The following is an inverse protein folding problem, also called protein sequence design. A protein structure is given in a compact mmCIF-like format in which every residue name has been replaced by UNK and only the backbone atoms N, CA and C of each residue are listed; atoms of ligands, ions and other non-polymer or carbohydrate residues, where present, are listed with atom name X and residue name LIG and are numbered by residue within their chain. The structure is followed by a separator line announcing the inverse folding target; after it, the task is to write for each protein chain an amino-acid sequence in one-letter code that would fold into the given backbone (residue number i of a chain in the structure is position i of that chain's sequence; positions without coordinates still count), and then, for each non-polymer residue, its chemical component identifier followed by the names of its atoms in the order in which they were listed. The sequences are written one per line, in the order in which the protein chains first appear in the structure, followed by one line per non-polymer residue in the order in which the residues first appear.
data_IF_620257645574
#
_entry.id   IF_620257645574
#
_cell.length_a   1.000
_cell.length_b   1.000
_cell.length_c   1.000
_cell.angle_alpha   90.00
_cell.angle_beta   90.00
_cell.angle_gamma   90.00
#
_symmetry.space_group_name_H-M   'P 1'
#
loop_
_entity.id
_entity.type
_entity.pdbx_description
1 polymer ?
#
# COMPACT_ATOMS: atom_id res chain seq x y z
N UNK A 1 -10.76 -1.59 -19.15
CA UNK A 1 -9.37 -1.38 -19.88
C UNK A 1 -8.78 -2.21 -18.43
N UNK A 2 -8.31 -3.25 -18.13
CA UNK A 2 -7.80 -3.37 -17.02
C UNK A 2 -6.37 -3.18 -17.01
N UNK A 3 -5.99 -2.49 -15.83
CA UNK A 3 -5.01 -1.76 -14.88
C UNK A 3 -3.92 -3.12 -15.04
N UNK A 4 -3.57 -3.17 -15.59
CA UNK A 4 -2.31 -4.34 -15.61
C UNK A 4 -1.29 -3.95 -14.62
N UNK A 5 -1.33 -4.30 -13.38
CA UNK A 5 -1.17 -4.00 -12.03
C UNK A 5 0.97 -4.76 -12.47
N UNK A 6 1.84 -3.78 -12.83
CA UNK A 6 3.05 -4.19 -13.27
C UNK A 6 3.50 -5.79 -12.45
N UNK A 7 3.95 -6.03 -13.92
CA UNK A 7 3.72 -7.41 -14.54
C UNK A 7 4.40 -8.35 -13.55
N UNK A 8 4.03 -9.07 -12.88
CA UNK A 8 4.75 -10.06 -11.66
C UNK A 8 6.29 -10.62 -12.78
N UNK A 9 6.87 -9.69 -12.13
CA UNK A 9 8.70 -9.71 -11.90
C UNK A 9 8.91 -10.83 -10.95
N UNK A 10 8.40 -12.16 -11.88
CA UNK A 10 9.07 -13.55 -11.13
C UNK A 10 10.11 -13.21 -12.14
N UNK A 11 11.34 -13.62 -11.15
CA UNK A 11 12.55 -13.84 -11.27
C UNK A 11 14.12 -13.31 -12.43
N UNK A 12 13.40 -11.43 -11.77
CA UNK A 12 14.62 -10.73 -12.81
C UNK A 12 15.80 -11.10 -11.33
N UNK A 13 17.31 -10.94 -11.50
CA UNK A 13 18.11 -10.93 -10.55
C UNK A 13 18.58 -9.13 -10.92
N UNK A 14 17.85 -8.84 -9.56
CA UNK A 14 18.49 -7.52 -9.38
C UNK A 14 19.99 -6.71 -9.08
N UNK A 15 20.97 -6.98 -9.69
CA UNK A 15 21.90 -6.45 -8.99
C UNK A 15 21.88 -5.12 -8.08
N UNK A 16 21.55 -5.04 -7.12
CA UNK A 16 21.43 -3.91 -6.08
C UNK A 16 22.59 -3.45 -5.42
N UNK A 17 23.24 -2.33 -5.57
CA UNK A 17 24.50 -2.32 -5.38
C UNK A 17 24.55 -1.50 -3.47
N UNK A 18 25.84 -2.06 -2.75
CA UNK A 18 25.67 -1.52 -1.29
C UNK A 18 24.91 -0.50 -1.01
N UNK A 19 24.66 0.73 -1.65
CA UNK A 19 23.76 1.28 -1.67
C UNK A 19 22.41 1.64 -1.18
N UNK A 20 21.59 0.45 -2.36
CA UNK A 20 20.81 0.26 -2.43
C UNK A 20 20.11 -0.85 -1.15
N UNK A 21 21.43 -1.31 -0.17
CA UNK A 21 21.23 -2.50 0.48
C UNK A 21 20.78 -1.80 2.26
N UNK A 22 21.83 -0.61 2.32
CA UNK A 22 21.78 0.45 3.19
C UNK A 22 20.41 1.02 2.98
N UNK A 23 19.61 1.91 1.89
CA UNK A 23 18.88 2.41 2.15
C UNK A 23 17.24 1.34 2.10
N UNK A 24 17.51 0.53 1.89
CA UNK A 24 16.52 -0.83 2.32
C UNK A 24 16.26 -1.04 3.58
N UNK A 25 17.81 -1.81 4.55
CA UNK A 25 17.98 -1.66 5.50
C UNK A 25 17.48 -0.86 6.28
N UNK A 26 17.95 0.49 6.27
CA UNK A 26 17.02 2.20 7.17
C UNK A 26 16.04 1.92 6.81
N UNK A 27 15.05 1.81 6.00
CA UNK A 27 13.75 1.65 5.59
C UNK A 27 13.30 0.43 6.30
N UNK A 28 13.33 -0.45 6.79
CA UNK A 28 13.14 -1.40 7.84
C UNK A 28 12.62 -1.19 9.27
N UNK A 29 14.31 -0.41 9.18
CA UNK A 29 14.52 0.17 10.62
C UNK A 29 13.60 0.93 11.22
N UNK A 30 12.98 1.85 10.26
CA UNK A 30 11.92 2.82 10.47
C UNK A 30 10.12 2.26 10.40
N UNK A 31 10.47 1.33 9.54
CA UNK A 31 9.13 0.19 9.75
C UNK A 31 9.02 0.02 11.24
N UNK A 32 10.35 -0.60 11.60
CA UNK A 32 10.49 -1.31 13.24
C UNK A 32 10.03 -0.77 14.09
N UNK A 33 10.37 0.80 14.08
CA UNK A 33 10.72 1.79 15.13
C UNK A 33 9.37 2.50 14.97
N UNK A 34 8.26 1.78 14.17
CA UNK A 34 6.69 2.64 14.03
C UNK A 34 6.73 3.76 13.36
N UNK A 35 7.32 4.24 12.37
CA UNK A 35 7.28 5.43 11.53
C UNK A 35 6.09 4.97 10.85
N UNK A 36 5.18 5.70 10.57
CA UNK A 36 3.65 5.85 9.93
C UNK A 36 3.70 6.47 8.78
N UNK A 37 4.74 7.48 8.56
CA UNK A 37 4.83 7.77 7.09
C UNK A 37 6.16 8.00 6.90
N UNK A 38 6.60 7.46 5.80
CA UNK A 38 7.87 7.58 5.46
C UNK A 38 7.76 8.14 3.82
N UNK A 39 8.59 9.27 3.61
CA UNK A 39 9.11 9.36 2.22
C UNK A 39 10.13 9.21 1.57
N UNK A 40 10.31 8.80 0.16
CA UNK A 40 11.56 7.99 -0.59
C UNK A 40 11.75 8.90 -1.40
N UNK A 41 12.62 9.73 -1.52
CA UNK A 41 12.81 10.59 -2.47
C UNK A 41 14.46 10.85 -3.34
N UNK A 42 13.73 11.12 -4.42
CA UNK A 42 15.24 10.97 -5.18
C UNK A 42 15.25 11.04 -6.46
N UNK A 43 16.01 11.82 -7.96
CA UNK A 43 15.93 11.53 -9.06
C UNK A 43 15.31 10.89 -9.87
N UNK A 44 14.64 11.34 -11.12
CA UNK A 44 14.60 10.32 -12.27
C UNK A 44 15.89 8.77 -12.20
N UNK A 45 15.20 7.64 -12.21
CA UNK A 45 15.84 6.48 -12.29
C UNK A 45 16.84 6.00 -10.99
N UNK A 46 16.96 6.25 -9.76
CA UNK A 46 17.37 6.01 -9.11
C UNK A 46 16.93 5.63 -8.48
N UNK A 47 16.04 4.42 -8.54
CA UNK A 47 15.33 2.72 -7.77
C UNK A 47 14.42 2.99 -6.78
N UNK A 48 13.60 4.20 -6.79
CA UNK A 48 12.39 4.60 -5.42
C UNK A 48 11.57 3.08 -5.87
N UNK A 49 10.53 3.36 -6.55
CA UNK A 49 9.98 2.13 -7.39
C UNK A 49 10.49 0.73 -6.89
N UNK A 50 11.68 0.30 -6.85
CA UNK A 50 12.05 -0.94 -6.64
C UNK A 50 12.64 -0.50 -5.16
N UNK A 51 12.91 -0.12 -4.59
CA UNK A 51 13.16 0.16 -3.40
C UNK A 51 11.56 0.18 -2.66
N UNK A 52 10.38 0.65 -2.87
CA UNK A 52 8.81 0.67 -2.40
C UNK A 52 8.93 -0.64 -2.70
N UNK A 53 8.98 -1.40 -3.79
CA UNK A 53 8.36 -3.01 -4.14
C UNK A 53 9.44 -4.24 -3.42
N UNK A 54 10.33 -3.14 -2.90
CA UNK A 54 10.82 -4.76 -1.97
C UNK A 54 10.70 -4.96 -0.53
N UNK A 55 9.62 -4.10 -0.43
CA UNK A 55 9.07 -4.60 1.24
C UNK A 55 7.85 -5.48 0.69
N UNK A 56 7.38 -5.88 -0.65
CA UNK A 56 6.63 -6.86 -0.71
C UNK A 56 6.67 -8.09 -0.10
N UNK A 57 8.56 -8.46 0.05
CA UNK A 57 9.33 -9.34 0.69
C UNK A 57 9.15 -9.76 2.40
N UNK A 58 8.24 -9.02 3.04
CA UNK A 58 8.26 -8.82 4.41
C UNK A 58 6.93 -10.16 4.47
N UNK A 59 8.29 -11.11 5.44
CA UNK A 59 7.50 -12.29 5.59
C UNK A 59 6.56 -12.56 6.69
N UNK A 60 5.94 -11.13 7.22
CA UNK A 60 5.15 -11.73 8.23
C UNK A 60 4.13 -10.28 8.25
N UNK A 61 4.17 -9.68 6.95
CA UNK A 61 3.56 -8.45 6.84
C UNK A 61 2.24 -8.51 5.62
N UNK A 62 1.68 -7.31 5.64
CA UNK A 62 0.98 -7.25 4.19
C UNK A 62 1.24 -5.74 3.97
N UNK A 63 1.72 -6.09 2.48
CA UNK A 63 1.83 -4.81 1.47
C UNK A 63 1.07 -5.12 0.51
N UNK A 64 0.53 -3.61 0.37
CA UNK A 64 -0.18 -3.35 -0.65
C UNK A 64 0.78 -2.04 -1.31
N UNK A 65 0.35 -2.12 -2.66
CA UNK A 65 0.83 -1.37 -3.41
C UNK A 65 -0.14 -0.60 -4.65
N UNK A 66 0.49 0.72 -4.67
CA UNK A 66 -0.66 1.38 -5.86
C UNK A 66 0.72 2.32 -6.42
N UNK A 67 -0.22 2.27 -8.28
CA UNK A 67 0.92 3.95 -8.51
C UNK A 67 -0.45 4.71 -8.98
N UNK A 68 -0.16 5.68 -8.43
CA UNK A 68 -0.71 7.35 -8.82
C UNK A 68 -0.65 7.88 -10.11
N UNK A 69 0.49 7.29 -10.79
CA UNK A 69 0.58 7.71 -12.27
C UNK A 69 -0.36 7.83 -13.11
N UNK A 70 -1.01 9.26 -13.35
CA UNK A 70 -1.91 9.45 -14.15
C UNK A 70 -3.52 9.51 -13.17
N UNK A 71 -3.69 9.33 -11.94
CA UNK A 71 -4.93 9.66 -11.34
C UNK A 71 -4.96 10.79 -11.22
N UNK A 72 -5.96 11.81 -11.48
CA UNK A 72 -6.34 13.00 -11.07
C UNK A 72 -6.67 12.82 -9.70
N UNK A 73 -6.31 14.24 -9.19
CA UNK A 73 -6.80 14.33 -7.91
C UNK A 73 -5.61 12.96 -7.04
N UNK A 74 -4.66 14.32 -6.34
CA UNK A 74 -3.79 13.43 -5.46
C UNK A 74 -4.14 13.63 -3.95
N UNK A 75 -5.74 13.89 -3.92
CA UNK A 75 -6.12 13.43 -2.04
C UNK A 75 -6.27 12.64 -1.54
N UNK A 76 -6.22 12.82 -0.31
CA UNK A 76 -6.50 11.23 0.70
C UNK A 76 -7.11 10.22 0.19
N UNK A 77 -8.17 10.92 -0.37
CA UNK A 77 -9.67 9.97 -0.29
C UNK A 77 -9.35 9.17 -1.83
N UNK A 78 -8.40 10.17 -2.84
CA UNK A 78 -8.55 9.09 -3.79
C UNK A 78 -7.24 8.38 -4.08
N UNK A 79 -6.52 8.49 -3.18
CA UNK A 79 -4.99 7.58 -3.25
C UNK A 79 -5.45 6.16 -1.91
N UNK A 80 -6.12 6.08 -0.90
CA UNK A 80 -6.97 5.49 -0.51
C UNK A 80 -7.91 4.59 -0.70
N UNK A 81 -8.79 5.16 -2.07
CA UNK A 81 -9.62 3.98 -2.66
C UNK A 81 -8.75 3.54 -3.97
N UNK A 82 -8.11 4.37 -4.54
CA UNK A 82 -7.13 3.80 -5.69
C UNK A 82 -6.13 2.37 -4.80
N UNK A 83 -5.69 2.63 -3.95
CA UNK A 83 -4.61 1.69 -2.96
C UNK A 83 -5.87 0.20 -2.73
N UNK A 84 -7.20 0.55 -2.41
CA UNK A 84 -7.69 -0.51 -2.23
C UNK A 84 -8.30 -1.14 -3.45
N UNK A 85 -8.62 -0.19 -4.60
CA UNK A 85 -8.78 -0.90 -5.51
C UNK A 85 -7.42 -1.67 -6.06
N UNK A 86 -6.72 -1.22 -6.39
CA UNK A 86 -5.80 -2.29 -7.03
C UNK A 86 -4.86 -3.20 -6.10
N UNK A 87 -5.58 -3.60 -4.90
CA UNK A 87 -5.16 -4.60 -3.96
C UNK A 87 -6.18 -5.31 -3.29
N UNK A 88 -7.71 -5.09 -4.02
CA UNK A 88 -8.93 -5.75 -3.64
C UNK A 88 -8.92 -7.23 -3.69
N UNK A 89 -8.22 -8.12 -4.13
CA UNK A 89 -8.03 -9.48 -3.88
C UNK A 89 -7.17 -9.78 -2.49
N UNK A 90 -6.31 -8.77 -1.94
CA UNK A 90 -5.84 -8.24 -0.64
C UNK A 90 -6.70 -8.47 0.40
N UNK A 91 -7.17 -7.54 -0.25
CA UNK A 91 -8.66 -7.21 0.77
C UNK A 91 -10.14 -8.34 0.94
N UNK A 92 -10.09 -8.81 -0.26
CA UNK A 92 -10.91 -9.75 0.32
C UNK A 92 -10.34 -11.00 0.89
N UNK A 93 -9.34 -11.35 0.81
CA UNK A 93 -8.19 -12.45 1.52
C UNK A 93 -8.90 -11.83 3.25
N UNK A 94 -8.51 -10.60 3.62
CA UNK A 94 -8.42 -10.12 4.78
C UNK A 94 -10.28 -10.41 5.04
N UNK A 95 -10.86 -9.76 4.80
CA UNK A 95 -12.07 -10.23 4.93
C UNK A 95 -12.46 -11.41 4.92
N UNK A 96 -12.47 -12.18 4.50
CA UNK A 96 -12.72 -13.72 4.47
C UNK A 96 -12.14 -13.87 5.88
N UNK A 97 -10.63 -14.17 6.25
CA UNK A 97 -9.87 -14.76 7.34
C UNK A 97 -10.67 -13.81 8.74
N UNK A 98 -11.09 -13.00 8.59
CA UNK A 98 -11.66 -12.12 9.49
C UNK A 98 -13.20 -12.59 10.12
N UNK A 99 -13.93 -13.43 8.37
CA UNK A 99 -15.40 -14.23 8.94
C UNK A 99 -14.92 -15.29 9.48
N UNK A 100 -14.33 -15.95 9.81
CA UNK A 100 -13.72 -17.12 9.84
C UNK A 100 -13.70 -17.18 11.65
N UNK A 101 -12.92 -15.86 12.21
CA UNK A 101 -12.53 -15.67 13.14
C UNK A 101 -13.46 -15.25 14.34
N UNK A 102 -14.90 -14.88 13.83
CA UNK A 102 -15.98 -14.34 14.09
C UNK A 102 -16.04 -12.86 14.67
N UNK A 103 -15.24 -12.15 14.27
CA UNK A 103 -15.11 -10.32 14.84
C UNK A 103 -16.30 -9.61 14.60
N UNK A 104 -16.31 -9.17 15.83
CA UNK A 104 -17.49 -7.87 16.08
C UNK A 104 -17.64 -6.16 15.92
N UNK A 105 -18.42 -5.71 16.03
CA UNK A 105 -18.35 -4.24 15.88
C UNK A 105 -17.91 -3.78 13.83
N UNK A 106 -17.48 -2.58 14.11
CA UNK A 106 -17.61 -2.07 12.62
C UNK A 106 -16.19 -3.13 11.97
N UNK A 107 -15.59 -3.80 12.48
CA UNK A 107 -14.87 -4.77 11.80
C UNK A 107 -15.70 -6.07 10.99
N UNK A 108 -16.60 -6.25 11.85
CA UNK A 108 -17.37 -7.02 11.19
C UNK A 108 -18.35 -6.69 10.09
N UNK A 109 -18.33 -5.21 9.84
CA UNK A 109 -18.96 -4.56 8.74
C UNK A 109 -18.29 -4.95 7.58
N UNK A 110 -16.84 -4.00 8.07
CA UNK A 110 -15.94 -4.16 6.62
C UNK A 110 -15.72 -5.83 6.49
N UNK A 111 -15.75 -7.11 7.14
CA UNK A 111 -15.26 -8.06 6.65
C UNK A 111 -16.55 -8.69 5.87
N UNK A 112 -17.99 -7.92 5.92
CA UNK A 112 -19.20 -8.47 5.27
C UNK A 112 -19.16 -7.40 4.13
N UNK A 113 -18.45 -6.37 4.24
CA UNK A 113 -18.63 -5.16 2.96
C UNK A 113 -18.26 -5.34 1.64
N UNK A 114 -19.02 -5.21 0.54
CA UNK A 114 -18.73 -5.38 -0.87
C UNK A 114 -17.88 -4.57 -1.51
N UNK A 115 -16.69 -5.07 -2.37
CA UNK A 115 -15.78 -4.40 -2.94
C UNK A 115 -16.09 -3.02 -2.82
N UNK A 116 -17.09 -2.34 -3.91
CA UNK A 116 -17.80 -1.19 -3.39
C UNK A 116 -17.87 -0.40 -2.51
N UNK A 117 -18.85 -1.06 -1.68
CA UNK A 117 -18.54 -0.92 -0.35
C UNK A 117 -17.58 -0.27 0.31
N UNK A 118 -16.56 -1.09 0.06
CA UNK A 118 -14.96 -0.71 0.76
C UNK A 118 -14.71 0.13 0.07
N UNK A 119 -14.38 0.31 -0.96
CA UNK A 119 -14.26 1.60 -1.85
C UNK A 119 -14.86 3.11 -1.69
N UNK A 120 -16.21 2.97 -1.48
CA UNK A 120 -16.86 4.22 -1.35
C UNK A 120 -16.12 4.56 -0.11
N UNK A 121 -16.51 3.71 1.64
CA UNK A 121 -16.43 3.93 2.26
C UNK A 121 -14.54 4.80 2.06
N UNK A 122 -13.84 4.46 1.32
CA UNK A 122 -12.09 5.20 1.15
C UNK A 122 -12.41 6.52 0.43
N UNK A 123 -13.40 6.76 -0.12
CA UNK A 123 -13.60 7.73 -1.05
C UNK A 123 -14.61 8.33 0.10
N UNK A 124 -15.35 8.86 1.02
CA UNK A 124 -15.97 9.20 2.08
C UNK A 124 -15.46 9.76 3.02
N UNK A 125 -14.73 8.55 3.67
CA UNK A 125 -14.08 8.63 5.16
C UNK A 125 -12.33 7.99 5.09
N UNK A 126 -11.29 8.31 4.20
CA UNK A 126 -10.27 7.49 3.83
C UNK A 126 -9.66 7.44 5.25
N UNK A 127 -9.36 8.31 6.05
CA UNK A 127 -8.91 7.99 7.28
C UNK A 127 -9.72 6.89 8.31
N UNK A 128 -11.08 7.54 8.21
CA UNK A 128 -11.31 5.87 9.06
C UNK A 128 -11.52 4.45 8.37
N UNK A 129 -11.25 4.46 7.06
CA UNK A 129 -10.90 3.25 6.33
C UNK A 129 -10.00 2.80 6.54
N UNK A 130 -8.95 3.57 6.98
CA UNK A 130 -6.76 2.98 7.05
C UNK A 130 -7.06 2.29 8.32
N UNK A 131 -7.42 3.14 9.18
CA UNK A 131 -7.83 2.94 10.45
C UNK A 131 -8.73 1.43 10.79
N UNK A 132 -9.57 1.40 10.16
CA UNK A 132 -10.50 0.10 9.88
C UNK A 132 -9.94 -1.18 9.78
N UNK A 133 -8.97 -0.94 8.21
CA UNK A 133 -7.80 -1.93 7.57
C UNK A 133 -6.67 -2.11 8.75
N UNK A 134 -6.33 -1.36 9.33
CA UNK A 134 -5.26 -1.73 10.86
C UNK A 134 -5.36 -2.17 11.45
N UNK A 135 -7.01 -1.93 12.24
CA UNK A 135 -7.41 -2.58 13.08
C UNK A 135 -7.87 -4.55 12.82
N UNK A 136 -8.54 -4.12 11.37
CA UNK A 136 -8.69 -5.74 11.07
C UNK A 136 -7.28 -6.69 10.83
N UNK A 137 -6.43 -5.56 10.07
CA UNK A 137 -4.71 -6.57 10.19
C UNK A 137 -4.33 -6.44 11.13
N UNK A 138 -4.70 -6.19 12.43
CA UNK A 138 -4.01 -6.39 14.04
C UNK A 138 -5.22 -7.49 14.15
N UNK A 139 -6.20 -7.37 14.14
CA UNK A 139 -6.72 -8.67 14.59
C UNK A 139 -6.33 -9.85 13.92
N UNK A 140 -6.15 -9.91 12.91
CA UNK A 140 -5.51 -11.25 12.48
C UNK A 140 -4.15 -11.52 12.88
N UNK A 141 -3.32 -10.65 13.63
CA UNK A 141 -1.98 -11.18 14.11
C UNK A 141 -0.79 -10.54 12.78
N UNK A 142 -1.29 -10.39 12.16
CA UNK A 142 -0.24 -9.17 10.82
C UNK A 142 0.07 -8.65 10.80
N UNK A 143 1.44 -8.19 11.15
CA UNK A 143 2.26 -7.36 10.91
C UNK A 143 3.14 -7.24 10.81
N UNK A 144 3.88 -5.99 9.77
CA UNK A 144 3.15 -4.51 9.61
C UNK A 144 1.99 -4.59 8.48
N UNK A 145 1.32 -4.03 8.27
CA UNK A 145 0.28 -3.29 6.82
C UNK A 145 1.01 -2.26 6.60
N UNK A 146 1.48 -2.17 5.14
CA UNK A 146 2.61 -1.27 4.91
C UNK A 146 1.49 -0.71 3.54
N UNK A 147 1.20 0.61 3.22
CA UNK A 147 0.57 0.71 1.70
C UNK A 147 1.66 1.69 1.06
N UNK A 148 2.35 1.05 0.23
CA UNK A 148 3.49 1.65 -0.80
C UNK A 148 2.54 2.83 -1.97
N UNK A 149 2.99 3.40 -1.69
CA UNK A 149 1.79 4.53 -3.02
C UNK A 149 3.37 4.97 -3.98
N UNK A 150 2.98 4.82 -5.05
CA UNK A 150 4.10 5.40 -6.33
C UNK A 150 3.71 6.65 -6.53
N UNK A 151 3.89 8.00 -6.25
CA UNK A 151 3.64 9.00 -6.88
C UNK A 151 3.86 9.10 -8.29
N UNK A 152 4.62 8.40 -9.20
CA UNK A 152 5.16 8.37 -10.31
C UNK A 152 6.57 9.75 -10.41
N UNK A 153 6.70 10.17 -11.66
CA UNK A 153 7.29 11.25 -11.81
C UNK A 153 7.03 12.38 -11.04
N UNK A 154 7.20 12.99 -10.27
CA UNK A 154 6.75 14.32 -9.92
C UNK A 154 7.71 15.28 -10.57
N UNK A 155 7.69 15.65 -12.02
CA UNK A 155 8.28 16.43 -12.84
C UNK A 155 8.52 17.91 -11.86
N UNK A 156 10.01 17.80 -11.25
CA UNK A 156 9.84 19.34 -10.84
C UNK A 156 10.13 20.44 -11.96
N UNK A 157 9.20 20.04 -13.47
CA UNK A 157 9.81 21.31 -14.32
C UNK A 157 8.14 21.21 -14.74
N UNK A 158 7.13 21.27 -13.48
CA UNK A 158 6.01 21.86 -13.45
C UNK A 158 6.00 23.32 -13.19
N UNK A 159 6.46 23.94 -14.32
CA UNK A 159 6.60 25.31 -13.42
C UNK A 159 5.21 26.69 -12.83
N UNK A 160 3.96 25.45 -12.85
CA UNK A 160 3.06 26.05 -12.27
C UNK A 160 2.42 25.68 -10.34
N UNK A 161 3.68 25.08 -10.21
CA UNK A 161 3.71 24.52 -8.71
C UNK A 161 3.85 25.33 -7.66
#
# INVERSE_FOLDING_TARGET
MQRVLVPNREFSVKLLGPSWRSIRDKLLGMIKDGYQLISIIGRAGTGKTTTLLSLRDLSNGIFMYTDMTGVSGRDLSAIVSTALIDNMDLIRDIQERLKRIGVKGLVKAFAKASPEEVVEGAKLRPLGTLKLLNDAVNLLGVKPLIIGVDEGLLSQDDPRS
#
